data_IF_889399542475
#
_entry.id   IF_889399542475
#
_cell.length_a   1.000
_cell.length_b   1.000
_cell.length_c   1.000
_cell.angle_alpha   90.00
_cell.angle_beta   90.00
_cell.angle_gamma   90.00
#
_symmetry.space_group_name_H-M   'P 1'
#
loop_
_entity.id
_entity.type
_entity.pdbx_description
1 polymer ?
#
# COMPACT_ATOMS: atom_id res chain seq x y z
N UNK A 1 4.67 -2.57 -3.44
CA UNK A 1 4.23 -3.83 -3.55
C UNK A 1 2.81 -3.99 -2.93
N UNK A 2 2.20 -3.65 -1.63
CA UNK A 2 1.19 -4.36 -0.54
C UNK A 2 0.14 -3.53 -1.63
N UNK A 3 0.21 -2.37 -1.32
CA UNK A 3 -0.74 -1.57 -1.99
C UNK A 3 -1.57 -2.25 -3.41
N UNK A 4 -0.22 -2.70 -4.19
CA UNK A 4 -0.65 -2.95 -5.20
C UNK A 4 -1.20 -4.49 -5.70
N UNK A 5 -1.01 -5.44 -4.79
CA UNK A 5 -1.17 -7.07 -4.32
C UNK A 5 -2.58 -6.77 -4.20
N UNK A 6 -3.05 -5.68 -2.87
CA UNK A 6 -4.36 -5.45 -2.78
C UNK A 6 -5.22 -5.16 -3.38
N UNK A 7 -5.13 -4.14 -4.48
CA UNK A 7 -5.45 -3.67 -5.74
C UNK A 7 -5.86 -4.82 -6.48
N UNK A 8 -4.68 -5.34 -6.68
CA UNK A 8 -5.06 -6.88 -8.07
C UNK A 8 -6.06 -8.27 -7.12
N UNK A 9 -6.13 -8.14 -6.02
CA UNK A 9 -6.51 -9.20 -5.34
C UNK A 9 -8.41 -8.50 -5.55
N UNK A 10 -9.15 -7.66 -5.50
CA UNK A 10 -9.83 -7.03 -5.53
C UNK A 10 -10.41 -6.49 -7.09
N UNK A 11 -9.56 -6.93 -8.09
CA UNK A 11 -9.51 -6.57 -9.47
C UNK A 11 -9.98 -4.98 -9.73
N UNK A 12 -9.26 -4.05 -9.30
CA UNK A 12 -8.70 -2.62 -9.33
C UNK A 12 -8.47 -2.55 -10.55
N UNK A 13 -8.68 -2.03 -11.47
CA UNK A 13 -8.18 -1.57 -13.26
C UNK A 13 -6.95 -0.71 -12.73
N UNK A 14 -5.88 -1.45 -13.57
CA UNK A 14 -4.67 -0.30 -13.88
C UNK A 14 -3.51 -0.25 -12.58
N UNK A 15 -3.13 -1.50 -11.95
CA UNK A 15 -2.51 -0.70 -10.24
C UNK A 15 -1.38 -0.71 -10.03
N UNK A 16 -0.62 -0.86 -10.77
CA UNK A 16 0.52 -0.35 -11.65
C UNK A 16 0.84 0.99 -12.13
N UNK A 17 0.07 1.46 -12.99
CA UNK A 17 0.09 2.83 -13.36
C UNK A 17 -0.39 3.58 -12.58
N UNK A 18 -1.56 3.39 -11.93
CA UNK A 18 -2.32 4.20 -10.75
C UNK A 18 -1.36 4.87 -9.17
N UNK A 19 -0.21 3.49 -9.06
CA UNK A 19 0.59 3.46 -8.28
C UNK A 19 2.16 4.41 -8.69
N UNK A 20 2.07 4.70 -10.02
CA UNK A 20 3.22 5.20 -10.89
C UNK A 20 2.83 6.34 -10.99
N UNK A 21 1.43 6.75 -11.50
CA UNK A 21 1.21 8.48 -11.03
C UNK A 21 1.50 8.79 -9.69
N UNK A 22 0.53 8.07 -8.73
CA UNK A 22 1.22 8.39 -7.55
C UNK A 22 2.68 8.59 -7.22
N UNK A 23 3.53 7.96 -7.56
CA UNK A 23 5.04 8.39 -7.01
C UNK A 23 5.72 8.96 -7.77
N UNK A 24 5.23 9.62 -9.40
CA UNK A 24 6.02 9.77 -10.34
C UNK A 24 5.64 11.71 -10.73
N UNK A 25 5.21 12.66 -9.42
CA UNK A 25 5.07 13.70 -9.60
C UNK A 25 5.08 14.32 -7.74
N UNK A 26 4.72 13.62 -6.75
CA UNK A 26 4.90 14.11 -5.36
C UNK A 26 6.42 13.88 -5.11
N UNK A 27 6.99 15.47 -4.67
CA UNK A 27 8.22 15.26 -3.40
C UNK A 27 8.10 14.40 -2.19
N UNK A 28 7.56 13.53 -2.05
CA UNK A 28 7.24 12.71 -1.07
C UNK A 28 6.12 11.79 -0.90
N UNK A 29 6.65 10.80 -0.88
CA UNK A 29 4.97 9.97 -0.54
C UNK A 29 5.22 9.75 0.89
N UNK A 30 3.95 10.71 1.07
CA UNK A 30 3.77 11.06 2.18
C UNK A 30 2.61 10.22 3.01
N UNK A 31 1.93 10.00 4.25
CA UNK A 31 1.14 8.81 4.46
C UNK A 31 -0.34 9.83 4.10
N UNK A 32 -0.65 11.15 3.70
CA UNK A 32 -2.14 11.86 3.70
C UNK A 32 -2.33 11.20 1.85
N UNK A 33 -0.74 11.59 1.44
CA UNK A 33 -1.28 11.31 0.10
C UNK A 33 -1.25 9.53 -0.17
N UNK A 34 -0.93 9.00 0.49
CA UNK A 34 -1.05 7.78 0.68
C UNK A 34 -2.61 7.34 0.86
N UNK A 35 -3.02 7.61 2.16
CA UNK A 35 -4.29 7.55 2.53
C UNK A 35 -5.69 8.16 1.43
N UNK A 36 -5.34 9.16 1.27
CA UNK A 36 -6.22 9.92 -0.23
C UNK A 36 -6.26 8.68 -1.02
N UNK A 37 -5.14 8.17 -1.21
CA UNK A 37 -5.28 7.35 -2.45
C UNK A 37 -6.18 6.19 -2.50
N UNK A 38 -5.92 5.30 -0.94
CA UNK A 38 -6.53 4.53 -0.26
C UNK A 38 -7.81 4.57 -0.47
N UNK A 39 -8.06 5.92 -0.33
CA UNK A 39 -10.04 6.62 -0.39
C UNK A 39 -10.40 6.35 -1.44
N UNK A 40 -10.02 6.83 -2.76
CA UNK A 40 -9.86 6.63 -4.15
C UNK A 40 -10.15 5.10 -4.05
N UNK A 41 -9.92 3.80 -3.94
CA UNK A 41 -9.55 3.05 -4.09
C UNK A 41 -11.00 2.25 -4.21
N UNK A 42 -11.69 1.24 -5.12
CA UNK A 42 -12.75 0.53 -5.18
C UNK A 42 -12.80 -0.58 -4.16
N UNK A 43 -12.37 -0.49 -3.39
CA UNK A 43 -12.30 -1.98 -2.47
C UNK A 43 -12.86 -1.84 -0.87
N UNK A 44 -13.57 -2.78 -0.03
CA UNK A 44 -13.74 -2.57 0.87
C UNK A 44 -13.18 -1.95 1.93
N UNK A 45 -14.05 -1.45 2.51
CA UNK A 45 -13.74 -0.46 4.00
C UNK A 45 -12.42 -1.13 5.23
N UNK A 46 -12.60 -2.31 5.31
CA UNK A 46 -11.74 -3.28 5.99
C UNK A 46 -10.61 -3.49 5.57
N UNK A 47 -10.17 -3.66 4.34
CA UNK A 47 -8.34 -3.28 3.69
C UNK A 47 -8.47 -1.97 3.34
N UNK A 48 -9.18 -1.01 2.96
CA UNK A 48 -9.00 0.56 3.36
C UNK A 48 -8.15 1.06 4.64
N UNK A 49 -8.73 0.27 6.25
CA UNK A 49 -8.29 0.29 7.17
C UNK A 49 -6.84 -0.01 7.42
N UNK A 50 -6.73 -1.38 6.51
CA UNK A 50 -5.96 -2.47 6.42
C UNK A 50 -4.38 -1.63 5.68
N UNK A 51 -4.60 -1.17 4.73
CA UNK A 51 -3.76 -0.47 4.07
C UNK A 51 -3.61 1.03 4.65
N UNK A 52 -4.01 1.62 5.39
CA UNK A 52 -3.86 2.97 5.94
C UNK A 52 -3.18 2.58 7.67
N UNK A 53 -3.71 1.65 7.70
CA UNK A 53 -2.64 1.18 8.85
C UNK A 53 -1.06 1.07 9.05
N UNK A 54 -1.11 0.43 7.85
CA UNK A 54 0.36 -0.23 7.12
C UNK A 54 1.21 1.13 7.14
N UNK A 55 2.35 0.92 8.16
CA UNK A 55 3.64 2.49 8.02
C UNK A 55 4.87 1.63 7.67
N UNK A 56 5.77 2.21 7.02
CA UNK A 56 6.68 1.62 6.35
C UNK A 56 7.66 0.89 7.97
N UNK A 57 7.83 1.27 9.03
CA UNK A 57 7.71 1.06 10.07
C UNK A 57 7.32 -0.43 10.55
N UNK A 58 6.48 -1.03 10.01
CA UNK A 58 5.45 -2.29 10.19
C UNK A 58 5.40 -3.05 9.47
N UNK A 59 5.75 -2.58 8.27
CA UNK A 59 6.22 -3.37 7.21
C UNK A 59 7.10 -4.19 7.00
N UNK A 60 7.77 -5.12 7.61
CA UNK A 60 9.26 -5.88 7.90
C UNK A 60 8.88 -7.03 7.30
N UNK A 61 7.56 -7.51 7.11
CA UNK A 61 6.79 -9.09 6.54
C UNK A 61 7.65 -9.97 7.71
N UNK A 62 8.56 -11.02 7.17
CA UNK A 62 9.14 -12.04 7.67
C UNK A 62 10.57 -11.52 8.67
N UNK A 63 10.58 -10.07 8.31
CA UNK A 63 12.37 -10.06 8.28
C UNK A 63 12.68 -10.45 10.13
N UNK A 64 11.81 -9.88 10.63
CA UNK A 64 12.12 -10.34 11.89
C UNK A 64 12.11 -11.84 12.36
N UNK A 65 11.49 -12.41 11.57
CA UNK A 65 11.45 -14.01 12.15
C UNK A 65 12.24 -14.42 11.72
N UNK A 66 13.04 -14.42 9.97
CA UNK A 66 14.08 -15.03 9.62
C UNK A 66 15.36 -14.24 10.47
N UNK A 67 15.63 -13.42 10.91
CA UNK A 67 17.05 -13.09 11.59
C UNK A 67 16.92 -13.59 13.05
N UNK A 68 15.57 -14.48 13.21
CA UNK A 68 16.09 -15.03 14.29
C UNK A 68 16.43 -16.80 14.34
N UNK A 69 16.25 -17.39 13.11
CA UNK A 69 16.83 -18.38 12.41
C UNK A 69 18.01 -18.24 11.90
N UNK A 70 18.85 -17.08 12.38
CA UNK A 70 20.86 -17.30 11.84
C UNK A 70 20.76 -17.32 13.60
#
# INVERSE_FOLDING_TARGET
EPIQTVMRRYGVANPYEQLKELTRGKAGMTRETLHAFVDGLAIPDGEKTRLKALTPGSYTGVAAELARQI
#
